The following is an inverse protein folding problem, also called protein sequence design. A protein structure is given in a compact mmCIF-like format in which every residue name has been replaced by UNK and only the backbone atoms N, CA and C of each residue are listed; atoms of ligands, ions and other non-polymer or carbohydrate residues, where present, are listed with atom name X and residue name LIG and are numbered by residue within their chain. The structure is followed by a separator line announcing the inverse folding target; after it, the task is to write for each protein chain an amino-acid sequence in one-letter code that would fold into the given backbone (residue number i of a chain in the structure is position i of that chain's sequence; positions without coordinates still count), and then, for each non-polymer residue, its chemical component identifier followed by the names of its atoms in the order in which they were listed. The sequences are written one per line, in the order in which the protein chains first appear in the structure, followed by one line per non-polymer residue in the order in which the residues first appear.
data_IF_073524978560
#
_entry.id   IF_073524978560
#
_cell.length_a   1.000
_cell.length_b   1.000
_cell.length_c   1.000
_cell.angle_alpha   90.00
_cell.angle_beta   90.00
_cell.angle_gamma   90.00
#
_symmetry.space_group_name_H-M   'P 1'
#
loop_
_entity.id
_entity.type
_entity.pdbx_description
1 polymer ?
#
# COMPACT_ATOMS: atom_id res chain seq x y z
N UNK A 1 5.28 -8.34 -15.55
CA UNK A 1 5.74 -7.16 -14.31
C UNK A 1 7.29 -6.90 -14.35
N UNK A 2 7.89 -7.81 -15.52
CA UNK A 2 9.27 -7.00 -15.25
C UNK A 2 9.12 -5.69 -16.57
N UNK A 3 8.13 -6.21 -17.48
CA UNK A 3 8.06 -5.09 -18.27
C UNK A 3 7.40 -3.64 -18.14
N UNK A 4 6.72 -4.22 -16.65
CA UNK A 4 5.76 -2.85 -16.11
C UNK A 4 6.81 -2.14 -15.32
N UNK A 5 7.29 -2.82 -14.94
CA UNK A 5 8.91 -2.21 -13.88
C UNK A 5 9.61 -1.41 -14.72
N UNK A 6 10.18 -2.21 -16.04
CA UNK A 6 11.15 -1.94 -17.09
C UNK A 6 10.93 -0.14 -17.37
N UNK A 7 9.11 0.35 -17.71
CA UNK A 7 9.09 1.26 -17.76
C UNK A 7 8.81 2.46 -16.69
N UNK A 8 8.23 2.11 -15.52
CA UNK A 8 8.70 3.08 -14.72
C UNK A 8 9.91 3.37 -14.38
N UNK A 9 11.21 2.42 -14.78
CA UNK A 9 12.54 2.95 -14.40
C UNK A 9 13.05 4.10 -15.66
N UNK A 10 12.36 3.65 -16.64
CA UNK A 10 12.66 4.21 -18.22
C UNK A 10 11.88 5.93 -18.02
N UNK A 11 11.36 6.20 -17.07
CA UNK A 11 10.72 7.69 -16.53
C UNK A 11 9.55 7.24 -17.51
N UNK A 12 8.99 6.20 -18.06
CA UNK A 12 7.41 6.36 -18.65
C UNK A 12 6.35 5.72 -17.77
N UNK A 13 6.45 6.80 -16.82
CA UNK A 13 5.39 6.72 -15.53
C UNK A 13 3.84 5.85 -16.14
N UNK A 14 3.71 6.96 -17.14
CA UNK A 14 2.11 6.63 -17.41
C UNK A 14 1.77 4.92 -18.46
N UNK A 15 2.46 4.94 -19.00
CA UNK A 15 2.82 3.89 -19.81
C UNK A 15 2.67 2.00 -18.89
N UNK A 16 3.61 2.37 -17.64
CA UNK A 16 3.76 1.96 -16.59
C UNK A 16 2.23 1.57 -15.76
N UNK A 17 1.27 2.60 -15.74
CA UNK A 17 0.11 2.57 -15.11
C UNK A 17 -1.26 2.23 -15.96
N UNK A 18 -1.34 3.24 -17.22
CA UNK A 18 -1.84 1.96 -18.14
C UNK A 18 -1.89 0.41 -18.23
N UNK A 19 -0.24 -0.01 -18.22
CA UNK A 19 0.31 -0.91 -18.51
C UNK A 19 -0.53 -2.59 -17.06
N UNK A 20 -0.96 -1.71 -15.82
CA UNK A 20 -0.56 -2.37 -15.15
C UNK A 20 -2.41 -2.44 -14.72
N UNK A 21 -2.84 -1.39 -14.98
CA UNK A 21 -4.25 -1.25 -15.28
C UNK A 21 -4.98 -2.54 -16.16
N UNK A 22 -4.38 -2.55 -17.30
CA UNK A 22 -5.01 -3.99 -18.26
C UNK A 22 -4.80 -4.92 -17.86
N UNK A 23 -3.46 -5.07 -17.15
CA UNK A 23 -3.01 -6.97 -16.69
C UNK A 23 -4.16 -6.97 -15.21
N UNK A 24 -4.60 -6.08 -14.80
CA UNK A 24 -5.58 -6.34 -13.20
C UNK A 24 -6.93 -6.70 -14.00
N UNK A 25 -7.60 -5.67 -14.95
CA UNK A 25 -8.68 -6.20 -15.97
C UNK A 25 -8.51 -7.64 -16.24
N UNK A 26 -7.40 -8.15 -16.87
CA UNK A 26 -7.45 -9.36 -17.21
C UNK A 26 -7.27 -10.30 -16.38
N UNK A 27 -7.13 -9.71 -15.04
CA UNK A 27 -7.11 -10.69 -13.48
C UNK A 27 -8.62 -11.14 -13.14
N UNK A 28 -9.49 -10.32 -13.69
CA UNK A 28 -10.78 -9.62 -12.96
C UNK A 28 -10.79 -8.85 -11.69
N UNK A 29 -9.65 -8.18 -11.74
CA UNK A 29 -9.58 -6.63 -10.82
C UNK A 29 -9.86 -5.27 -11.62
N UNK A 30 -10.97 -4.92 -11.05
CA UNK A 30 -11.24 -3.57 -11.28
C UNK A 30 -11.46 -2.54 -10.79
N UNK A 31 -10.33 -1.62 -10.66
CA UNK A 31 -9.92 -0.59 -10.05
C UNK A 31 -11.42 0.77 -9.85
N UNK A 32 -12.23 0.67 -10.64
CA UNK A 32 -13.72 1.40 -11.05
C UNK A 32 -13.09 2.59 -10.83
N UNK A 33 -12.12 3.51 -11.58
CA UNK A 33 -11.30 4.30 -11.43
C UNK A 33 -12.35 5.94 -11.45
N UNK A 34 -13.76 5.30 -12.04
CA UNK A 34 -14.88 6.91 -11.76
C UNK A 34 -15.42 6.99 -10.32
N UNK A 35 -14.65 6.15 -9.51
CA UNK A 35 -15.35 6.09 -7.97
C UNK A 35 -15.07 7.63 -7.02
N UNK A 36 -15.66 7.70 -6.19
CA UNK A 36 -14.83 8.66 -5.53
C UNK A 36 -13.90 8.34 -4.76
N UNK A 37 -13.14 9.45 -4.36
CA UNK A 37 -12.25 8.86 -3.38
C UNK A 37 -12.66 8.84 -2.13
N UNK A 38 -13.25 9.33 -1.35
CA UNK A 38 -14.28 9.88 -0.56
C UNK A 38 -14.75 8.48 0.03
N UNK A 39 -15.43 7.97 -1.23
CA UNK A 39 -16.21 6.66 -0.84
C UNK A 39 -15.37 5.67 -0.55
N UNK A 40 -13.94 5.34 -1.35
CA UNK A 40 -13.14 4.18 -1.16
C UNK A 40 -12.63 5.06 0.40
N UNK A 41 -12.26 6.19 0.62
CA UNK A 41 -11.31 5.92 2.16
C UNK A 41 -12.41 5.53 3.21
N UNK A 42 -13.90 5.91 3.14
CA UNK A 42 -14.83 5.44 4.27
C UNK A 42 -14.51 4.05 3.73
N UNK A 43 -15.01 3.46 2.65
CA UNK A 43 -15.35 1.55 2.71
C UNK A 43 -13.63 1.21 3.59
N UNK A 44 -12.59 2.06 3.23
CA UNK A 44 -11.26 0.92 3.57
C UNK A 44 -11.32 1.59 5.29
N UNK A 45 -11.81 2.87 5.71
CA UNK A 45 -12.04 2.75 7.10
C UNK A 45 -13.16 1.47 7.86
N UNK A 46 -14.00 1.85 7.21
CA UNK A 46 -14.98 0.31 7.66
C UNK A 46 -14.43 -0.76 7.53
N UNK A 47 -13.79 -1.13 6.58
CA UNK A 47 -13.25 -2.47 5.91
C UNK A 47 -11.97 -2.64 7.59
N UNK A 48 -11.67 -1.84 8.23
CA UNK A 48 -10.46 -1.85 9.24
C UNK A 48 -10.94 -1.37 10.54
N UNK A 49 -11.99 -0.97 10.89
CA UNK A 49 -12.38 -0.60 12.17
C UNK A 49 -13.56 -2.02 12.95
N UNK A 50 -13.80 -2.80 11.68
CA UNK A 50 -14.56 -4.17 12.18
C UNK A 50 -13.76 -5.08 12.62
N UNK A 51 -12.36 -4.57 12.44
CA UNK A 51 -11.20 -5.53 13.50
C UNK A 51 -10.46 -5.10 13.87
N UNK A 52 -9.68 -5.90 14.62
CA UNK A 52 -8.73 -5.38 15.65
C UNK A 52 -7.12 -5.82 14.88
N UNK A 53 -6.05 -4.79 15.13
CA UNK A 53 -4.66 -4.60 14.71
C UNK A 53 -4.21 -6.48 14.52
N UNK A 54 -4.83 -6.68 15.88
CA UNK A 54 -4.24 -8.56 15.83
C UNK A 54 -5.31 -9.26 15.15
N UNK A 55 -6.27 -9.00 14.98
CA UNK A 55 -7.00 -9.86 13.62
C UNK A 55 -6.21 -9.79 12.57
N UNK A 56 -6.02 -8.56 12.15
CA UNK A 56 -5.00 -8.20 10.71
C UNK A 56 -3.91 -8.44 11.16
N UNK A 57 -3.02 -8.59 11.86
CA UNK A 57 -1.75 -9.64 12.24
C UNK A 57 -1.92 -10.74 12.25
N UNK A 58 -2.73 -11.31 12.29
CA UNK A 58 -3.21 -12.73 12.58
C UNK A 58 -3.73 -13.57 10.75
N UNK A 59 -4.13 -12.23 10.31
CA UNK A 59 -4.76 -13.19 8.90
C UNK A 59 -3.96 -13.75 8.16
N UNK A 60 -4.56 -15.14 7.65
CA UNK A 60 -3.60 -15.72 6.93
C UNK A 60 -3.11 -15.41 5.85
N UNK A 61 -1.91 -16.04 5.66
CA UNK A 61 -0.96 -15.70 4.19
C UNK A 61 -1.40 -16.13 2.74
N UNK A 62 -1.41 -15.22 2.06
CA UNK A 62 -1.88 -15.15 0.81
C UNK A 62 -1.09 -16.89 0.09
N UNK A 63 -1.94 -17.99 -0.77
CA UNK A 63 -1.56 -18.97 -1.09
C UNK A 63 -1.70 -18.87 -2.31
N UNK A 64 -2.85 -18.34 -3.09
CA UNK A 64 -3.32 -18.30 -4.41
C UNK A 64 -2.19 -17.64 -5.14
N UNK A 65 -1.61 -18.20 -6.53
CA UNK A 65 -0.81 -17.32 -7.14
C UNK A 65 -0.92 -16.32 -7.91
N UNK A 66 -2.12 -16.53 -8.66
CA UNK A 66 -2.49 -15.28 -9.48
C UNK A 66 -2.81 -14.30 -8.40
N UNK A 67 -3.55 -14.33 -7.27
CA UNK A 67 -3.57 -12.48 -6.24
C UNK A 67 -2.45 -12.06 -6.04
N UNK A 68 -1.75 -13.66 -6.06
CA UNK A 68 -0.03 -12.59 -5.21
C UNK A 68 1.06 -11.81 -6.08
N UNK A 69 0.50 -12.45 -7.29
CA UNK A 69 0.79 -11.40 -9.05
C UNK A 69 0.01 -10.20 -8.99
N UNK A 70 -1.44 -10.24 -8.78
CA UNK A 70 -2.27 -8.72 -8.84
C UNK A 70 -1.73 -7.84 -7.20
N UNK A 71 -1.25 -8.59 -6.52
CA UNK A 71 -0.81 -7.59 -5.35
C UNK A 71 0.13 -6.94 -5.84
N UNK A 72 1.21 -7.41 -6.32
CA UNK A 72 2.54 -7.15 -6.66
C UNK A 72 2.18 -5.85 -8.17
N UNK A 73 1.50 -5.91 -8.78
CA UNK A 73 0.90 -5.01 -10.01
C UNK A 73 0.23 -3.89 -9.13
N UNK A 74 -0.96 -4.44 -8.45
CA UNK A 74 -1.14 -3.00 -7.58
C UNK A 74 -0.47 -2.19 -6.81
N UNK A 75 0.64 -2.69 -6.05
CA UNK A 75 1.84 -2.17 -5.43
C UNK A 75 2.45 -0.59 -6.44
N UNK A 76 2.69 -1.92 -7.32
CA UNK A 76 3.52 -1.08 -8.40
C UNK A 76 2.60 0.23 -8.67
N UNK A 77 1.29 0.05 -8.50
CA UNK A 77 0.29 0.85 -9.34
C UNK A 77 0.20 2.14 -8.78
N UNK A 78 0.31 1.60 -7.24
CA UNK A 78 0.52 2.38 -6.14
C UNK A 78 1.51 3.34 -6.01
N UNK A 79 2.78 2.83 -6.34
CA UNK A 79 3.70 3.57 -6.18
C UNK A 79 3.83 5.07 -7.63
N UNK A 80 3.38 4.56 -8.72
CA UNK A 80 3.23 5.08 -9.94
C UNK A 80 2.44 6.55 -9.65
N UNK A 81 1.32 5.75 -9.18
CA UNK A 81 -0.09 7.32 -9.26
C UNK A 81 0.34 7.83 -7.75
N UNK A 82 1.41 7.48 -7.10
CA UNK A 82 1.55 8.30 -5.76
C UNK A 82 1.94 9.41 -6.28
N UNK A 83 2.92 9.21 -7.28
CA UNK A 83 3.46 10.02 -7.87
C UNK A 83 2.85 11.21 -9.13
N UNK A 84 2.52 10.51 -10.02
CA UNK A 84 1.76 11.32 -10.43
C UNK A 84 0.12 12.23 -10.50
N UNK A 85 -0.70 11.06 -9.89
CA UNK A 85 -2.13 11.44 -9.14
C UNK A 85 -2.39 10.48 -8.01
N UNK A 86 -1.89 11.60 -6.93
CA UNK A 86 -1.94 10.94 -5.59
C UNK A 86 -3.27 11.09 -4.89
N UNK A 87 -4.23 12.34 -5.70
CA UNK A 87 -5.51 12.42 -5.21
C UNK A 87 -6.53 11.01 -5.35
N UNK A 88 -5.88 9.85 -6.43
CA UNK A 88 -6.69 8.82 -6.90
C UNK A 88 -6.12 7.90 -6.24
N UNK A 89 -4.76 7.96 -5.32
CA UNK A 89 -4.01 6.82 -4.51
C UNK A 89 -5.14 6.00 -4.14
N UNK A 90 -6.12 6.08 -2.97
CA UNK A 90 -6.94 5.75 -1.90
C UNK A 90 -7.61 4.76 -3.06
N UNK A 91 -8.01 4.59 -4.25
CA UNK A 91 -8.66 3.75 -4.77
C UNK A 91 -7.63 2.41 -4.92
N UNK A 92 -6.32 2.47 -5.34
CA UNK A 92 -5.51 1.65 -5.24
C UNK A 92 -5.46 1.13 -3.84
N UNK A 93 -5.01 1.80 -3.08
CA UNK A 93 -4.62 1.17 -1.78
C UNK A 93 -6.08 0.29 -1.17
N UNK A 94 -7.29 1.23 -1.70
CA UNK A 94 -9.03 0.28 -0.63
C UNK A 94 -8.70 -1.01 -1.54
N UNK A 95 -8.56 -1.64 -2.86
CA UNK A 95 -8.13 -2.63 -3.45
C UNK A 95 -6.93 -3.31 -2.71
N UNK A 96 -6.18 -2.74 -2.82
CA UNK A 96 -4.71 -3.60 -1.83
C UNK A 96 -5.46 -4.62 -0.48
N UNK A 97 -5.89 -3.33 0.40
CA UNK A 97 -6.06 -3.97 1.85
C UNK A 97 -7.58 -5.01 1.55
N UNK A 98 -9.21 -4.71 0.79
CA UNK A 98 -9.92 -4.89 0.37
C UNK A 98 -9.73 -6.63 0.42
N UNK A 99 -8.67 -7.00 -1.07
CA UNK A 99 -7.63 -8.33 -1.33
C UNK A 99 -7.00 -9.14 -0.44
N UNK A 100 -6.58 -8.47 0.54
CA UNK A 100 -5.42 -8.51 1.38
C UNK A 100 -6.65 -9.57 2.41
N UNK A 101 -7.36 -8.52 2.72
CA UNK A 101 -8.01 -9.55 4.51
C UNK A 101 -9.29 -9.72 4.10
N UNK A 102 -9.69 -10.08 2.21
CA UNK A 102 -9.84 -11.46 1.69
C UNK A 102 -9.66 -12.38 1.81
N UNK A 103 -8.73 -12.45 0.93
CA UNK A 103 -7.56 -13.52 -0.28
C UNK A 103 -6.61 -13.72 1.14
N UNK A 104 -6.44 -13.16 2.11
CA UNK A 104 -4.84 -13.95 2.90
C UNK A 104 -3.73 -12.11 2.75
N UNK A 105 -2.71 -12.28 3.58
CA UNK A 105 -1.77 -11.21 3.38
C UNK A 105 -0.77 -11.69 2.42
N UNK A 106 -0.01 -11.06 1.43
CA UNK A 106 1.15 -11.07 0.59
C UNK A 106 1.59 -10.00 1.17
N UNK A 107 3.76 -10.52 0.54
CA UNK A 107 4.39 -9.37 1.05
C UNK A 107 4.60 -8.45 -0.10
N UNK A 108 3.46 -8.31 -0.17
CA UNK A 108 2.83 -6.56 -0.86
C UNK A 108 1.87 -6.04 -0.44
N UNK A 109 1.07 -6.58 0.71
CA UNK A 109 -0.24 -6.16 1.70
C UNK A 109 0.33 -5.01 2.85
N UNK A 110 1.32 -5.08 3.13
CA UNK A 110 2.22 -3.40 3.69
C UNK A 110 1.42 -2.42 3.12
N UNK A 111 1.95 -2.63 1.50
CA UNK A 111 1.93 -1.57 0.89
C UNK A 111 0.61 -0.27 1.41
N UNK A 112 -0.58 -1.31 1.23
CA UNK A 112 -2.14 -0.83 1.17
C UNK A 112 -2.06 0.09 2.75
N UNK A 113 -1.80 -0.68 3.94
CA UNK A 113 -1.60 -0.22 4.98
C UNK A 113 -0.87 1.16 5.22
N UNK A 114 0.51 0.71 4.38
CA UNK A 114 1.30 2.23 4.70
C UNK A 114 0.98 3.92 4.28
N UNK A 115 0.38 3.19 3.29
CA UNK A 115 -0.42 4.21 1.98
C UNK A 115 -1.72 4.93 2.89
N UNK A 116 -2.29 4.22 3.02
CA UNK A 116 -3.58 4.43 3.60
C UNK A 116 -2.77 5.26 5.00
N UNK A 117 -2.03 5.29 5.52
CA UNK A 117 -1.82 5.43 7.43
C UNK A 117 -1.18 7.00 7.11
N UNK A 118 -0.29 7.17 5.50
CA UNK A 118 0.11 8.64 5.01
C UNK A 118 -1.22 8.85 4.79
N UNK A 119 -1.94 8.69 4.08
CA UNK A 119 -3.17 9.34 3.30
C UNK A 119 -3.83 10.24 4.20
N UNK A 120 -4.22 9.11 5.73
CA UNK A 120 -5.48 9.59 6.60
C UNK A 120 -4.34 11.24 7.65
N UNK A 121 -2.87 10.23 7.64
CA UNK A 121 -2.22 11.76 8.81
C UNK A 121 -2.43 13.25 7.91
N UNK A 122 -2.26 13.42 6.37
CA UNK A 122 -2.18 14.06 5.64
C UNK A 122 -3.47 14.55 5.62
N UNK A 123 -4.12 14.26 6.05
CA UNK A 123 -5.55 14.82 6.34
C UNK A 123 -6.07 15.13 7.36
N UNK A 124 -4.74 15.40 8.28
CA UNK A 124 -5.32 15.62 9.81
C UNK A 124 -5.32 14.49 10.61
N UNK A 125 -5.35 13.41 10.30
CA UNK A 125 -5.61 12.28 11.32
C UNK A 125 -4.50 11.88 11.46
N UNK A 126 -3.42 12.67 12.37
CA UNK A 126 -2.31 11.78 12.59
C UNK A 126 -2.18 10.74 13.66
N UNK A 127 -3.33 10.71 14.53
CA UNK A 127 -2.93 9.55 15.51
C UNK A 127 -3.74 8.21 14.82
N UNK A 128 -4.52 8.09 14.24
CA UNK A 128 -5.51 7.23 13.20
C UNK A 128 -4.16 6.66 11.99
N UNK A 129 -3.75 7.75 11.44
CA UNK A 129 -2.47 7.51 10.57
C UNK A 129 -1.49 6.72 11.52
N UNK A 130 -1.38 7.13 12.16
CA UNK A 130 0.09 6.50 12.19
C UNK A 130 0.17 5.00 13.20
N UNK A 131 -1.23 4.93 13.51
CA UNK A 131 -1.88 3.37 14.05
C UNK A 131 -1.40 2.38 12.67
N UNK A 132 -2.01 2.89 11.51
CA UNK A 132 -1.72 2.11 10.06
C UNK A 132 -0.64 2.28 9.84
N UNK A 133 0.42 3.11 10.15
CA UNK A 133 2.10 3.53 9.65
C UNK A 133 2.80 1.86 10.60
N UNK A 134 2.23 2.12 11.94
CA UNK A 134 2.70 1.03 12.95
C UNK A 134 2.54 -0.82 12.47
N UNK A 135 0.98 -0.54 12.22
CA UNK A 135 0.57 -1.66 11.21
C UNK A 135 1.33 -2.44 10.27
N UNK A 136 1.30 -1.66 9.30
CA UNK A 136 2.29 -1.73 8.28
C UNK A 136 3.55 -2.36 8.47
N UNK A 137 4.19 -1.62 9.31
CA UNK A 137 5.98 -2.23 9.86
C UNK A 137 5.65 -3.45 10.45
N UNK A 138 4.89 -3.16 11.61
CA UNK A 138 4.43 -5.21 11.97
C UNK A 138 4.20 -6.09 10.93
N UNK A 139 3.27 -6.10 9.96
CA UNK A 139 3.11 -6.76 8.57
C UNK A 139 4.69 -7.25 7.74
N UNK A 140 5.69 -6.09 8.09
CA UNK A 140 6.63 -7.18 7.19
C UNK A 140 7.35 -8.01 7.27
N UNK A 141 7.24 -8.14 9.24
CA UNK A 141 8.18 -9.38 9.91
C UNK A 141 6.88 -10.46 9.17
N UNK A 142 5.64 -10.53 9.51
CA UNK A 142 4.44 -11.55 8.92
C UNK A 142 4.74 -12.79 8.06
N UNK A 143 4.59 -11.15 6.89
CA UNK A 143 4.43 -11.93 5.03
C UNK A 143 5.06 -11.76 4.55
N UNK A 144 6.65 -11.55 5.22
CA UNK A 144 7.82 -10.87 4.16
C UNK A 144 8.15 -9.66 3.84
N UNK A 145 9.70 -9.42 3.69
CA UNK A 145 9.76 -8.33 3.34
C UNK A 145 10.09 -7.58 1.96
N UNK A 146 9.41 -8.03 1.07
CA UNK A 146 9.79 -7.35 -0.41
C UNK A 146 9.53 -6.35 -0.50
N UNK A 147 8.57 -5.82 0.07
CA UNK A 147 8.61 -4.33 0.05
C UNK A 147 8.37 -3.52 1.13
N UNK A 148 9.61 -4.00 1.81
CA UNK A 148 10.01 -3.16 2.93
C UNK A 148 10.77 -1.83 2.85
N UNK A 149 11.24 -1.89 1.61
CA UNK A 149 11.92 -0.55 1.64
C UNK A 149 11.11 0.98 1.06
N UNK A 150 10.24 0.60 0.51
CA UNK A 150 8.90 0.96 -0.06
C UNK A 150 7.75 1.36 1.13
N UNK A 151 7.54 0.49 1.96
CA UNK A 151 6.46 0.36 3.49
C UNK A 151 7.73 1.54 4.40
N UNK A 152 8.77 1.35 4.45
CA UNK A 152 9.46 1.88 5.66
C UNK A 152 9.87 3.45 5.11
N UNK A 153 9.70 3.80 3.81
CA UNK A 153 9.90 5.20 3.01
C UNK A 153 9.04 5.91 3.70
N UNK A 154 7.57 5.04 3.39
CA UNK A 154 6.45 6.36 2.99
C UNK A 154 5.85 6.33 5.07
N UNK A 155 6.63 5.31 5.44
CA UNK A 155 6.34 5.56 7.08
C UNK A 155 7.21 6.24 7.72
N UNK A 156 8.76 6.72 7.24
CA UNK A 156 9.10 7.52 7.63
C UNK A 156 8.25 9.35 7.42
N UNK A 157 7.44 9.04 6.73
CA UNK A 157 6.73 10.11 6.32
C UNK A 157 5.96 10.90 7.19
N UNK A 158 5.16 9.88 8.08
CA UNK A 158 4.53 10.18 9.22
C UNK A 158 5.16 9.74 10.11
N UNK A 159 6.06 9.24 10.80
CA UNK A 159 6.57 9.11 11.54
C UNK A 159 7.34 10.63 12.21
N UNK A 160 8.06 11.30 11.09
CA UNK A 160 8.48 12.74 11.45
C UNK A 160 7.89 13.50 12.56
N UNK A 161 7.03 13.43 12.11
CA UNK A 161 5.93 14.67 12.98
C UNK A 161 5.37 13.85 14.39
N UNK A 162 5.81 12.80 14.90
CA UNK A 162 5.39 11.90 16.29
C UNK A 162 6.51 11.57 16.66
N UNK A 163 7.84 10.94 16.05
CA UNK A 163 9.10 10.51 16.70
C UNK A 163 10.00 11.84 16.42
N UNK A 164 11.24 11.78 17.50
CA UNK A 164 12.15 12.48 17.69
C UNK A 164 12.67 12.66 15.96
N UNK A 165 12.89 13.47 15.44
CA UNK A 165 13.87 13.56 13.93
C UNK A 165 15.01 12.42 13.97
N UNK A 166 15.93 12.27 14.76
CA UNK A 166 17.26 11.40 14.88
C UNK A 166 16.72 9.88 14.79
N UNK A 167 15.60 9.27 15.01
CA UNK A 167 14.85 8.08 15.18
C UNK A 167 14.14 8.00 13.60
N UNK A 168 13.54 8.96 13.61
CA UNK A 168 12.68 9.04 11.73
C UNK A 168 13.99 8.81 10.92
N UNK A 169 15.53 9.58 10.81
CA UNK A 169 16.07 9.68 9.59
C UNK A 169 17.52 8.01 9.96
N UNK A 170 17.20 7.56 11.21
CA UNK A 170 17.75 5.91 11.17
C UNK A 170 16.57 5.01 10.74
N UNK A 171 15.61 4.96 10.46
CA UNK A 171 14.40 4.18 9.82
C UNK A 171 14.52 4.94 8.43
N UNK A 172 14.48 5.96 8.17
CA UNK A 172 15.55 6.27 6.68
C UNK A 172 16.07 5.28 5.84
N UNK A 173 16.96 5.77 6.56
CA UNK A 173 18.51 4.63 6.26
C UNK A 173 18.18 3.33 6.30
N UNK A 174 17.63 2.70 6.80
CA UNK A 174 16.77 1.32 7.37
C UNK A 174 16.17 1.31 5.77
N UNK A 175 15.61 1.56 5.37
CA UNK A 175 14.35 1.80 4.07
C UNK A 175 15.56 1.92 2.90
N UNK A 176 16.09 2.19 2.97
CA UNK A 176 17.03 2.88 1.45
C UNK A 176 18.29 1.58 1.76
N UNK A 177 18.50 0.67 2.57
CA UNK A 177 19.22 -0.54 2.56
C UNK A 177 18.56 -1.79 2.39
N UNK A 178 17.00 -1.92 2.49
CA UNK A 178 16.20 -2.70 2.45
C UNK A 178 15.65 -3.04 1.33
#
# INVERSE_FOLDING_TARGET
YISTCALAYSSKLPDSIQKSIEILRMLDIDLQESRSTEACVQETITLLTTRTDEEILNTRQMTEPTMIIALKFLAKLESGMNQTKPRSVPLVTQKIIELSLAKGMSPMSPIGFVYFGSFISKRGDLSSGYRYVKLALSLLDKVGRESAGEVICIATQVKIFVEPIQAALEHHNDGYAA
#
